data_IF_365734540415
#
_entry.id   IF_365734540415
#
_cell.length_a   1.000
_cell.length_b   1.000
_cell.length_c   1.000
_cell.angle_alpha   90.00
_cell.angle_beta   90.00
_cell.angle_gamma   90.00
#
_symmetry.space_group_name_H-M   'P 1'
#
loop_
_entity.id
_entity.type
_entity.pdbx_description
1 polymer ?
#
# COMPACT_ATOMS: atom_id res chain seq x y z
N UNK A 1 -18.85 3.30 -7.51
CA UNK A 1 -18.63 4.26 -6.05
C UNK A 1 -20.42 3.95 -5.44
N UNK A 2 -20.47 3.56 -4.12
CA UNK A 2 -21.56 3.63 -3.53
C UNK A 2 -21.64 4.31 -2.35
N UNK A 3 -21.91 5.67 -2.29
CA UNK A 3 -22.15 6.58 -1.14
C UNK A 3 -23.53 6.15 -0.15
N UNK A 4 -23.47 5.50 0.79
CA UNK A 4 -24.47 5.24 1.83
C UNK A 4 -24.74 7.20 2.24
N UNK A 5 -23.77 7.60 2.73
CA UNK A 5 -23.89 9.30 3.49
C UNK A 5 -22.48 9.72 3.80
N UNK A 6 -22.90 11.16 4.57
CA UNK A 6 -22.53 11.58 5.36
C UNK A 6 -22.26 11.42 6.35
N UNK A 7 -20.70 11.20 7.12
CA UNK A 7 -20.62 11.25 8.89
C UNK A 7 -19.92 12.25 9.40
N UNK A 8 -19.76 13.71 10.09
CA UNK A 8 -18.98 14.12 10.32
C UNK A 8 -19.12 13.77 11.99
N UNK A 9 -17.65 14.54 12.66
CA UNK A 9 -17.67 14.61 14.64
C UNK A 9 -17.01 15.59 14.49
N UNK A 10 -17.98 16.55 15.80
CA UNK A 10 -17.07 18.03 15.76
C UNK A 10 -16.82 18.44 17.17
N UNK A 11 -15.76 18.55 17.12
CA UNK A 11 -14.96 18.85 18.69
C UNK A 11 -15.15 19.79 19.15
N UNK A 12 -15.88 20.64 19.90
CA UNK A 12 -15.94 21.87 20.72
C UNK A 12 -14.64 22.03 21.64
N UNK A 13 -14.04 22.96 21.59
CA UNK A 13 -13.17 23.19 22.87
C UNK A 13 -13.56 24.30 23.65
N UNK A 14 -12.78 24.74 24.67
CA UNK A 14 -12.88 26.10 25.73
C UNK A 14 -14.67 25.97 25.87
N UNK A 15 -15.66 25.40 25.85
CA UNK A 15 -17.29 25.19 26.44
C UNK A 15 -17.15 24.60 27.69
N UNK A 16 -16.90 25.53 28.63
CA UNK A 16 -16.95 25.43 30.05
C UNK A 16 -18.49 25.53 30.92
N UNK A 17 -19.32 26.49 29.69
CA UNK A 17 -20.22 26.62 30.40
C UNK A 17 -21.55 25.23 30.05
N UNK A 18 -21.52 24.84 31.35
CA UNK A 18 -22.77 23.83 31.63
C UNK A 18 -24.35 24.30 30.93
N UNK A 19 -24.48 24.05 29.76
CA UNK A 19 -25.67 24.54 29.58
C UNK A 19 -27.21 23.41 29.98
N UNK A 20 -28.30 24.18 29.97
CA UNK A 20 -29.58 22.88 30.65
C UNK A 20 -29.90 22.24 29.06
N UNK A 21 -30.08 20.95 29.27
CA UNK A 21 -30.62 19.68 28.17
C UNK A 21 -31.41 20.59 27.09
N UNK A 22 -32.23 21.40 27.38
CA UNK A 22 -33.26 21.81 26.63
C UNK A 22 -32.56 22.77 25.13
N UNK A 23 -31.26 23.76 25.95
CA UNK A 23 -30.26 24.11 25.06
C UNK A 23 -30.24 23.19 23.73
N UNK A 24 -29.51 22.14 24.41
CA UNK A 24 -29.03 20.99 23.40
C UNK A 24 -30.18 20.26 22.47
N UNK A 25 -31.28 20.16 22.77
CA UNK A 25 -32.23 20.02 22.01
C UNK A 25 -32.96 20.78 21.23
N UNK A 26 -33.10 22.29 21.77
CA UNK A 26 -33.48 23.44 20.57
C UNK A 26 -32.34 23.43 19.57
N UNK A 27 -31.06 23.18 19.45
CA UNK A 27 -30.20 23.07 18.53
C UNK A 27 -30.34 21.79 17.68
N UNK A 28 -30.81 20.64 18.06
CA UNK A 28 -31.03 19.20 16.94
C UNK A 28 -31.91 19.83 16.31
N UNK A 29 -33.28 20.71 16.57
CA UNK A 29 -34.40 20.99 16.24
C UNK A 29 -33.85 22.37 15.02
N UNK A 30 -32.74 23.24 15.29
CA UNK A 30 -32.26 24.35 14.21
C UNK A 30 -31.22 23.41 13.24
N UNK A 31 -30.54 22.44 13.34
CA UNK A 31 -29.40 21.90 12.23
C UNK A 31 -30.52 20.63 11.74
N UNK A 32 -31.72 19.89 11.90
CA UNK A 32 -32.46 19.32 11.74
C UNK A 32 -33.36 20.17 10.40
N UNK A 33 -34.15 21.30 10.68
CA UNK A 33 -34.57 22.08 10.19
C UNK A 33 -33.53 22.27 8.56
N UNK A 34 -32.22 23.22 8.77
CA UNK A 34 -31.26 23.46 8.16
C UNK A 34 -30.98 22.26 7.18
N UNK A 35 -30.88 20.81 7.87
CA UNK A 35 -30.43 19.85 6.97
C UNK A 35 -31.84 19.28 6.72
N UNK A 36 -32.82 19.68 6.27
CA UNK A 36 -34.02 18.91 6.28
C UNK A 36 -34.13 17.49 6.31
N UNK A 37 -34.17 17.23 7.12
CA UNK A 37 -33.63 16.02 8.26
C UNK A 37 -35.04 15.97 9.36
N UNK A 38 -35.49 15.18 9.22
CA UNK A 38 -36.69 14.48 10.08
C UNK A 38 -36.30 14.09 11.60
N UNK A 39 -37.01 14.59 12.74
CA UNK A 39 -35.99 14.23 14.28
C UNK A 39 -37.69 13.43 14.21
N UNK A 40 -37.15 11.80 14.72
CA UNK A 40 -38.21 10.69 15.14
C UNK A 40 -38.34 10.68 16.78
N UNK A 41 -37.43 11.03 17.23
CA UNK A 41 -37.11 10.82 19.32
C UNK A 41 -35.51 11.46 19.55
N UNK A 42 -35.81 12.12 20.02
CA UNK A 42 -34.57 12.44 21.49
C UNK A 42 -34.77 11.96 22.78
N UNK A 43 -33.84 11.22 22.79
CA UNK A 43 -33.01 10.24 24.12
C UNK A 43 -32.04 11.34 24.80
N UNK A 44 -32.26 11.36 25.98
CA UNK A 44 -31.18 12.20 27.26
C UNK A 44 -30.89 11.76 28.26
N UNK A 45 -29.51 11.80 28.98
CA UNK A 45 -29.68 11.37 29.94
C UNK A 45 -28.20 13.02 30.59
N UNK A 46 -28.77 13.29 31.88
CA UNK A 46 -28.24 14.42 32.50
C UNK A 46 -27.12 14.00 33.38
N UNK A 47 -25.91 14.01 33.41
CA UNK A 47 -24.52 13.69 34.34
C UNK A 47 -25.00 14.52 35.83
N UNK A 48 -24.69 13.85 36.81
CA UNK A 48 -24.20 14.55 38.42
C UNK A 48 -22.74 14.71 38.30
N UNK A 49 -22.06 15.47 38.22
CA UNK A 49 -22.75 16.90 38.87
C UNK A 49 -22.86 18.01 37.54
N UNK A 50 -22.68 17.15 36.08
CA UNK A 50 -22.85 18.13 35.41
C UNK A 50 -22.48 17.26 33.91
N UNK A 51 -22.69 17.99 32.84
CA UNK A 51 -23.06 17.40 31.83
C UNK A 51 -24.26 16.78 31.40
N UNK A 52 -23.92 16.10 29.56
CA UNK A 52 -25.15 15.65 28.70
C UNK A 52 -24.90 14.85 28.22
N UNK A 53 -25.41 13.72 27.57
CA UNK A 53 -25.52 12.63 26.28
C UNK A 53 -26.72 13.02 26.13
N UNK A 54 -26.68 13.24 24.92
CA UNK A 54 -28.10 13.24 24.09
C UNK A 54 -27.97 12.56 22.45
N UNK A 55 -29.00 12.13 22.37
CA UNK A 55 -29.46 10.81 20.81
C UNK A 55 -30.62 11.60 20.55
N UNK A 56 -30.46 11.98 18.99
CA UNK A 56 -31.51 12.62 18.39
C UNK A 56 -31.35 11.30 17.01
N UNK A 57 -32.80 10.54 16.97
CA UNK A 57 -33.44 9.95 16.13
C UNK A 57 -33.89 10.46 15.03
N UNK A 58 -33.18 10.10 13.72
CA UNK A 58 -33.69 10.73 12.72
C UNK A 58 -34.21 9.76 12.21
N UNK A 59 -35.58 9.97 11.05
CA UNK A 59 -35.52 8.88 10.08
C UNK A 59 -34.18 8.15 9.13
N UNK A 60 -33.81 8.66 8.88
CA UNK A 60 -33.12 8.54 7.50
C UNK A 60 -31.76 7.58 8.94
N UNK A 61 -31.45 8.85 9.93
CA UNK A 61 -29.84 8.48 10.32
C UNK A 61 -29.68 8.84 12.14
N UNK A 62 -28.93 9.68 12.69
CA UNK A 62 -29.02 10.44 13.69
C UNK A 62 -27.81 11.73 14.22
N UNK A 63 -28.34 12.28 15.02
CA UNK A 63 -27.14 12.86 15.82
C UNK A 63 -26.75 12.85 16.88
N UNK A 64 -25.80 13.16 17.65
CA UNK A 64 -25.73 13.09 18.89
C UNK A 64 -24.70 14.59 19.92
N UNK A 65 -25.21 14.54 21.07
CA UNK A 65 -24.03 15.18 21.92
C UNK A 65 -23.84 14.33 23.07
N UNK A 66 -22.29 14.62 23.10
CA UNK A 66 -21.97 14.57 24.16
C UNK A 66 -20.83 15.83 25.05
N UNK A 67 -21.45 16.09 26.33
CA UNK A 67 -20.39 17.15 26.78
C UNK A 67 -19.78 16.96 28.24
N UNK A 68 -18.62 17.13 28.14
CA UNK A 68 -17.66 17.50 29.38
C UNK A 68 -17.37 18.96 29.97
N UNK A 69 -18.37 19.46 30.79
CA UNK A 69 -17.77 20.86 30.91
C UNK A 69 -16.76 21.10 31.83
N UNK A 70 -16.61 20.15 32.52
CA UNK A 70 -14.91 20.41 33.29
C UNK A 70 -13.92 20.25 32.44
N UNK A 71 -13.88 19.59 31.18
CA UNK A 71 -12.82 19.55 30.25
C UNK A 71 -12.93 20.81 29.14
N UNK A 72 -14.08 21.60 29.42
CA UNK A 72 -14.14 22.71 28.22
C UNK A 72 -14.81 21.96 26.89
N UNK A 73 -15.34 21.00 26.62
CA UNK A 73 -15.58 19.95 25.60
C UNK A 73 -17.04 19.55 25.25
N UNK A 74 -17.12 20.06 24.37
CA UNK A 74 -18.50 19.36 23.61
C UNK A 74 -18.54 18.28 22.12
N UNK A 75 -18.29 17.11 21.88
CA UNK A 75 -18.58 16.72 21.43
C UNK A 75 -19.78 16.45 20.44
N UNK A 76 -19.81 16.31 19.47
CA UNK A 76 -21.01 16.15 18.38
C UNK A 76 -20.81 15.39 16.99
N UNK A 77 -21.70 14.43 17.03
CA UNK A 77 -21.61 13.76 15.56
C UNK A 77 -23.52 13.70 14.48
N UNK A 78 -23.02 13.61 13.60
CA UNK A 78 -24.26 13.93 12.58
C UNK A 78 -23.41 13.36 11.01
N UNK A 79 -24.56 12.01 11.35
CA UNK A 79 -24.66 11.45 9.84
C UNK A 79 -25.69 11.35 9.69
N UNK A 80 -26.12 11.53 7.93
CA UNK A 80 -27.00 11.95 7.20
C UNK A 80 -26.84 11.15 5.83
N UNK A 81 -27.96 10.24 4.98
CA UNK A 81 -28.08 10.20 4.13
C UNK A 81 -29.07 11.16 3.09
N UNK A 82 -29.40 12.26 3.68
CA UNK A 82 -30.41 13.47 3.50
C UNK A 82 -29.66 14.02 2.52
N UNK A 83 -29.73 15.12 1.72
CA UNK A 83 -29.90 16.29 0.30
C UNK A 83 -28.79 17.42 1.04
N UNK A 84 -28.67 17.60 2.23
CA UNK A 84 -27.95 18.52 2.99
C UNK A 84 -26.65 17.95 3.72
N UNK A 85 -25.32 18.31 3.30
CA UNK A 85 -24.31 17.84 3.51
C UNK A 85 -24.36 18.05 5.45
N UNK A 86 -24.24 17.10 6.43
CA UNK A 86 -24.31 17.28 7.44
C UNK A 86 -23.39 18.57 8.37
N UNK A 87 -22.27 19.28 7.23
CA UNK A 87 -21.11 20.54 7.68
C UNK A 87 -22.52 21.45 8.01
N UNK A 88 -23.48 21.52 7.70
CA UNK A 88 -24.70 22.82 7.81
C UNK A 88 -24.39 23.00 9.74
N UNK A 89 -24.75 21.59 10.27
CA UNK A 89 -23.99 22.56 11.42
C UNK A 89 -23.14 22.44 12.40
N UNK A 90 -22.03 22.62 11.56
CA UNK A 90 -20.84 23.20 11.79
C UNK A 90 -20.95 24.64 12.02
N UNK A 91 -21.95 25.41 11.29
CA UNK A 91 -22.02 26.99 11.35
C UNK A 91 -22.95 27.76 12.55
N UNK A 92 -24.10 26.54 12.87
CA UNK A 92 -24.86 26.61 13.45
C UNK A 92 -24.84 26.74 15.19
N UNK A 93 -23.56 25.83 15.18
CA UNK A 93 -23.03 25.03 16.44
C UNK A 93 -22.07 26.28 17.03
N UNK A 94 -21.46 26.33 15.88
CA UNK A 94 -20.02 28.15 16.13
C UNK A 94 -20.85 29.12 16.63
N UNK A 95 -22.54 29.25 16.33
CA UNK A 95 -22.98 30.52 16.70
C UNK A 95 -23.34 30.42 18.44
N UNK A 96 -23.92 29.38 18.39
CA UNK A 96 -24.72 28.92 19.84
C UNK A 96 -23.48 28.33 20.52
N UNK A 97 -22.42 27.89 20.52
CA UNK A 97 -21.74 27.63 21.39
C UNK A 97 -20.20 28.45 21.58
N UNK A 98 -19.99 28.85 22.56
CA UNK A 98 -18.61 29.59 22.91
C UNK A 98 -17.46 28.96 23.16
N UNK A 99 -16.70 28.93 21.88
CA UNK A 99 -15.64 27.48 21.86
C UNK A 99 -14.45 28.52 21.49
N UNK A 100 -13.54 28.12 21.70
CA UNK A 100 -11.87 28.98 21.51
C UNK A 100 -11.67 27.74 19.73
N UNK A 101 -11.68 26.74 20.22
CA UNK A 101 -11.92 25.82 18.54
C UNK A 101 -12.40 25.00 18.41
N UNK A 102 -12.50 24.30 17.39
CA UNK A 102 -13.37 23.10 16.65
C UNK A 102 -12.44 22.13 16.05
N UNK A 103 -12.65 20.65 16.24
CA UNK A 103 -11.79 19.93 15.50
C UNK A 103 -13.11 18.87 14.57
N UNK A 104 -13.30 19.32 12.97
CA UNK A 104 -14.23 18.62 12.09
C UNK A 104 -13.43 17.27 11.86
N UNK A 105 -13.93 16.41 11.93
CA UNK A 105 -13.34 15.15 11.26
C UNK A 105 -14.51 14.65 10.00
N UNK A 106 -14.26 14.63 8.99
CA UNK A 106 -15.36 14.16 8.19
C UNK A 106 -15.14 12.44 7.57
N UNK A 107 -15.98 11.73 7.49
CA UNK A 107 -16.18 10.50 7.41
C UNK A 107 -16.97 10.40 6.23
N UNK A 108 -16.74 9.75 4.69
CA UNK A 108 -17.45 9.46 3.95
C UNK A 108 -18.12 8.09 4.35
N UNK A 109 -19.59 7.56 4.33
CA UNK A 109 -20.09 5.88 4.61
C UNK A 109 -20.08 6.14 3.22
N UNK A 110 -18.81 5.30 2.60
CA UNK A 110 -19.18 4.44 1.35
C UNK A 110 -18.29 3.36 1.35
N UNK A 111 -18.14 2.53 -0.02
CA UNK A 111 -17.65 1.92 -0.06
C UNK A 111 -15.76 1.54 -0.34
N UNK A 112 -15.30 2.29 -0.14
CA UNK A 112 -14.03 2.66 -0.18
C UNK A 112 -13.27 2.37 1.06
N UNK A 113 -12.36 1.70 1.06
CA UNK A 113 -11.63 1.21 1.97
C UNK A 113 -10.30 1.98 2.35
N UNK A 114 -9.88 2.06 3.49
CA UNK A 114 -8.90 3.03 3.85
C UNK A 114 -7.41 2.01 3.85
N UNK A 115 -6.78 1.52 3.22
CA UNK A 115 -6.04 0.25 3.71
C UNK A 115 -4.90 1.23 4.08
N UNK A 116 -4.50 0.90 5.48
CA UNK A 116 -3.44 1.63 5.94
C UNK A 116 -1.63 0.95 5.21
N UNK A 117 -1.36 1.67 4.65
CA UNK A 117 0.17 1.32 4.37
C UNK A 117 1.27 1.36 5.58
N UNK A 118 1.86 0.06 5.62
CA UNK A 118 3.00 -0.53 6.31
C UNK A 118 3.78 0.84 7.26
N UNK A 119 4.57 1.85 5.68
CA UNK A 119 5.04 2.98 6.69
C UNK A 119 4.43 4.41 6.80
N UNK A 120 3.28 3.70 7.43
CA UNK A 120 2.83 5.09 8.34
C UNK A 120 3.42 4.85 9.50
N UNK A 121 3.81 6.25 10.46
CA UNK A 121 4.72 6.31 11.02
C UNK A 121 3.47 7.28 12.43
N UNK A 122 3.85 7.16 13.37
CA UNK A 122 2.95 7.92 14.52
C UNK A 122 2.59 9.47 13.90
N UNK A 123 3.13 10.17 13.09
CA UNK A 123 3.04 11.81 12.83
C UNK A 123 2.35 11.24 11.27
N UNK A 124 2.51 10.59 10.36
CA UNK A 124 2.10 10.57 8.93
C UNK A 124 1.59 8.86 9.15
N UNK A 125 0.09 8.90 8.48
CA UNK A 125 -0.59 8.05 8.34
C UNK A 125 -0.84 8.10 6.84
N UNK A 126 -0.88 7.04 5.90
CA UNK A 126 -0.20 6.49 4.57
C UNK A 126 -2.12 5.62 4.62
N UNK A 127 -2.65 6.27 3.58
CA UNK A 127 -3.60 4.56 3.42
C UNK A 127 -3.78 4.85 1.95
N UNK A 128 -4.48 3.42 1.17
CA UNK A 128 -4.44 3.11 -0.23
C UNK A 128 -6.18 3.57 -0.02
N UNK A 129 -6.70 4.16 -1.03
CA UNK A 129 -8.13 3.80 -1.45
C UNK A 129 -8.36 2.57 -2.45
N UNK A 130 -9.40 1.89 -1.52
CA UNK A 130 -9.50 0.47 -1.96
C UNK A 130 -10.74 0.44 -2.49
N UNK A 131 -11.34 0.00 -3.73
CA UNK A 131 -12.68 -0.05 -4.08
C UNK A 131 -13.22 -1.40 -4.06
N UNK A 132 -12.19 -2.25 -3.97
CA UNK A 132 -12.28 -3.86 -3.91
C UNK A 132 -11.37 -4.66 -3.49
N UNK A 133 -11.96 -5.94 -2.52
CA UNK A 133 -10.89 -6.68 -2.04
C UNK A 133 -11.24 -8.22 -3.11
N UNK A 134 -9.89 -7.90 -4.08
CA UNK A 134 -10.73 -8.97 -5.36
C UNK A 134 -10.45 -10.19 -4.16
N UNK A 135 -9.07 -10.42 -3.81
CA UNK A 135 -8.49 -11.77 -2.77
C UNK A 135 -7.56 -11.58 -1.80
N UNK A 136 -7.89 -12.33 -0.92
CA UNK A 136 -7.22 -12.32 0.60
C UNK A 136 -6.96 -14.03 0.93
N UNK A 137 -6.10 -14.10 1.13
CA UNK A 137 -5.70 -15.60 1.48
C UNK A 137 -4.23 -15.90 1.83
N UNK A 138 -3.94 -17.02 2.78
CA UNK A 138 -2.64 -17.20 3.38
C UNK A 138 -2.03 -18.68 1.95
N UNK A 139 -1.09 -18.20 1.61
CA UNK A 139 -0.44 -19.06 1.18
C UNK A 139 -0.23 -20.41 1.78
N UNK A 140 0.48 -21.44 0.96
CA UNK A 140 1.12 -22.69 1.44
C UNK A 140 2.76 -22.11 1.81
N UNK A 141 3.58 -21.24 0.86
CA UNK A 141 4.39 -21.06 1.50
C UNK A 141 4.34 -19.82 2.87
N UNK A 142 2.91 -19.67 3.35
CA UNK A 142 3.47 -18.82 4.76
C UNK A 142 2.76 -17.37 4.54
N UNK A 143 2.77 -16.91 3.14
CA UNK A 143 2.93 -15.17 2.79
C UNK A 143 1.17 -15.31 3.04
N UNK A 144 0.71 -13.89 3.78
CA UNK A 144 -0.73 -13.35 3.53
C UNK A 144 -0.31 -12.34 2.30
N UNK A 145 -1.55 -13.06 1.15
CA UNK A 145 -1.47 -12.78 -0.50
C UNK A 145 -2.95 -11.71 -0.34
N UNK A 146 -2.59 -10.35 -0.66
CA UNK A 146 -3.94 -9.66 -1.21
C UNK A 146 -4.39 -9.38 -2.58
N UNK A 147 -5.01 -9.48 -3.30
CA UNK A 147 -5.27 -8.26 -4.78
C UNK A 147 -6.05 -7.73 -4.56
N UNK A 148 -6.04 -6.45 -4.23
CA UNK A 148 -6.91 -5.25 -3.89
C UNK A 148 -7.08 -3.72 -5.56
N UNK A 149 -7.98 -3.80 -5.52
CA UNK A 149 -8.31 -2.76 -6.20
C UNK A 149 -8.35 -1.64 -6.07
N UNK A 150 -7.22 -1.06 -6.17
CA UNK A 150 -6.53 0.67 -5.89
C UNK A 150 -7.67 1.51 -6.98
N UNK A 151 -8.03 2.58 -6.44
CA UNK A 151 -8.74 3.34 -7.12
C UNK A 151 -8.19 4.43 -7.57
N UNK A 152 -6.83 4.52 -7.34
CA UNK A 152 -5.68 5.17 -8.44
C UNK A 152 -4.94 4.34 -9.24
N UNK A 153 -4.84 3.07 -8.79
CA UNK A 153 -3.90 2.57 -10.11
C UNK A 153 -4.23 0.97 -9.89
N UNK A 154 -5.35 0.73 -9.86
CA UNK A 154 -5.67 -0.65 -10.77
C UNK A 154 -5.78 -1.25 -9.68
N UNK A 155 -5.51 -2.82 -10.45
CA UNK A 155 -5.32 -4.07 -9.51
C UNK A 155 -3.96 -4.21 -8.63
N UNK A 156 -3.37 -4.06 -7.75
CA UNK A 156 -2.12 -4.68 -6.87
C UNK A 156 -2.07 -5.35 -6.02
N UNK A 157 -1.28 -6.02 -5.99
CA UNK A 157 -0.45 -7.16 -5.08
C UNK A 157 -0.24 -6.78 -3.65
N UNK A 158 -0.62 -7.27 -2.59
CA UNK A 158 0.16 -6.91 -1.58
C UNK A 158 0.66 -8.07 -1.02
N UNK A 159 1.11 -8.22 -0.56
CA UNK A 159 2.33 -9.38 0.34
C UNK A 159 2.42 -9.03 1.55
N UNK A 160 1.94 -9.65 2.68
CA UNK A 160 2.11 -9.53 4.41
C UNK A 160 1.68 -7.59 4.72
N UNK A 161 0.43 -7.41 4.13
CA UNK A 161 0.56 -5.68 4.08
C UNK A 161 1.59 -4.51 3.15
N UNK A 162 2.46 -5.17 2.33
CA UNK A 162 3.33 -4.84 1.84
C UNK A 162 3.05 -4.47 0.06
N UNK A 163 2.43 -3.14 -0.56
CA UNK A 163 2.23 -3.07 -2.01
C UNK A 163 3.74 -3.94 -2.76
N UNK A 164 3.47 -4.88 -3.77
CA UNK A 164 4.73 -5.62 -4.46
C UNK A 164 4.38 -5.22 -6.13
N UNK A 165 3.11 -4.82 -6.46
CA UNK A 165 3.00 -4.23 -7.53
C UNK A 165 1.56 -3.52 -7.75
N UNK A 166 1.62 -2.60 -8.87
CA UNK A 166 0.20 -2.14 -9.07
C UNK A 166 -0.08 -2.13 -10.87
N UNK A 167 -0.89 -2.31 -11.39
CA UNK A 167 -1.32 -2.51 -12.89
C UNK A 167 -0.98 -1.21 -13.26
N UNK A 168 -1.01 0.10 -13.06
CA UNK A 168 -1.32 1.12 -13.92
C UNK A 168 0.57 1.72 -13.68
N UNK A 169 1.44 1.14 -12.85
CA UNK A 169 2.89 1.69 -13.04
C UNK A 169 3.66 0.56 -13.05
N UNK A 170 3.42 -0.62 -12.60
CA UNK A 170 4.48 -1.12 -12.68
C UNK A 170 5.62 -1.18 -13.54
N UNK A 171 5.52 -0.93 -14.95
CA UNK A 171 6.46 -1.04 -16.03
C UNK A 171 7.26 0.15 -15.80
N UNK A 172 6.84 1.15 -14.64
CA UNK A 172 8.49 1.90 -14.28
C UNK A 172 9.12 0.88 -13.54
N UNK A 173 8.91 0.04 -13.30
CA UNK A 173 9.50 -0.96 -12.13
C UNK A 173 10.39 -1.47 -12.82
N UNK A 174 9.50 -2.36 -13.49
CA UNK A 174 10.15 -3.71 -14.18
C UNK A 174 10.92 -3.40 -15.93
N UNK A 175 10.39 -2.47 -16.29
CA UNK A 175 11.33 -2.05 -17.79
C UNK A 175 12.15 -1.23 -16.80
N UNK A 176 12.49 -0.47 -15.93
CA UNK A 176 13.70 0.65 -15.33
C UNK A 176 14.68 -0.72 -14.54
N UNK A 177 14.16 -2.06 -14.22
CA UNK A 177 15.06 -2.75 -13.21
C UNK A 177 15.68 -3.72 -14.80
N UNK A 178 14.96 -4.47 -15.46
CA UNK A 178 15.96 -4.68 -16.85
C UNK A 178 16.68 -4.20 -17.44
N UNK A 179 16.06 -2.50 -17.53
CA UNK A 179 17.44 -2.08 -18.71
C UNK A 179 18.86 -1.53 -17.55
N UNK A 180 18.41 -1.34 -16.16
CA UNK A 180 19.56 -1.31 -15.51
C UNK A 180 20.81 -2.50 -15.35
N UNK A 181 20.23 -3.88 -16.08
CA UNK A 181 20.91 -4.71 -16.50
C UNK A 181 21.32 -4.68 -17.74
N UNK A 182 20.70 -4.18 -18.61
CA UNK A 182 20.87 -4.59 -20.45
C UNK A 182 21.47 -2.84 -20.48
N UNK A 183 21.98 -1.82 -19.64
CA UNK A 183 23.08 -0.63 -19.91
C UNK A 183 24.60 -1.01 -19.68
N UNK A 184 24.71 -2.38 -19.14
CA UNK A 184 25.81 -2.93 -18.64
C UNK A 184 26.44 -3.89 -19.47
N UNK A 185 25.68 -4.64 -20.01
CA UNK A 185 26.06 -6.05 -21.00
C UNK A 185 24.36 -6.03 -21.94
N UNK A 186 24.43 -5.77 -23.20
CA UNK A 186 23.06 -6.12 -23.81
C UNK A 186 23.35 -7.53 -24.71
N UNK A 187 24.17 -8.54 -24.30
CA UNK A 187 24.21 -9.56 -24.06
C UNK A 187 22.59 -10.16 -23.27
N UNK A 188 21.75 -11.25 -24.33
CA UNK A 188 20.58 -11.32 -23.95
C UNK A 188 19.90 -12.84 -23.51
N UNK A 189 21.19 -13.67 -24.02
CA UNK A 189 21.28 -15.08 -24.66
C UNK A 189 20.22 -15.84 -23.03
N UNK A 190 20.82 -15.62 -22.58
CA UNK A 190 20.11 -16.28 -21.32
C UNK A 190 19.99 -15.56 -19.87
N UNK A 191 18.86 -15.64 -18.90
CA UNK A 191 19.26 -14.66 -17.72
C UNK A 191 18.54 -15.64 -17.01
N UNK A 192 18.67 -15.09 -15.47
CA UNK A 192 17.93 -15.63 -14.19
C UNK A 192 16.81 -15.12 -13.29
N UNK A 193 15.98 -15.05 -12.92
CA UNK A 193 15.11 -14.53 -12.19
C UNK A 193 14.82 -14.65 -10.72
N UNK A 194 15.27 -14.23 -9.66
CA UNK A 194 15.45 -14.97 -8.54
C UNK A 194 13.64 -14.20 -7.87
N UNK A 195 12.68 -14.63 -7.37
CA UNK A 195 11.58 -14.08 -6.71
C UNK A 195 10.67 -13.60 -8.46
N UNK A 196 10.35 -12.32 -8.11
CA UNK A 196 9.39 -11.48 -9.48
C UNK A 196 8.24 -12.38 -9.67
N UNK A 197 7.39 -13.21 -8.51
CA UNK A 197 6.34 -13.76 -8.79
C UNK A 197 5.23 -13.08 -9.53
N UNK A 198 5.35 -11.74 -9.87
CA UNK A 198 3.70 -10.65 -10.37
C UNK A 198 4.53 -10.77 -11.90
N UNK A 199 5.88 -11.32 -12.24
CA UNK A 199 5.86 -11.59 -13.64
C UNK A 199 6.39 -10.62 -14.55
N UNK A 200 5.98 -9.41 -14.20
CA UNK A 200 6.79 -7.65 -14.67
C UNK A 200 8.05 -8.16 -15.39
N UNK A 201 9.27 -8.73 -14.57
CA UNK A 201 10.80 -8.79 -14.93
C UNK A 201 10.69 -10.08 -16.18
N UNK A 202 9.77 -11.15 -15.43
CA UNK A 202 9.90 -12.01 -16.87
C UNK A 202 9.05 -11.51 -17.68
N UNK A 203 8.13 -10.74 -17.67
CA UNK A 203 7.57 -10.31 -19.03
C UNK A 203 8.43 -8.92 -19.79
N UNK A 204 9.56 -8.56 -18.84
CA UNK A 204 10.35 -7.35 -19.61
C UNK A 204 11.53 -8.05 -20.34
N UNK A 205 11.92 -9.21 -19.28
CA UNK A 205 12.52 -10.03 -20.34
C UNK A 205 12.19 -10.62 -21.93
N UNK A 206 11.30 -10.89 -21.71
CA UNK A 206 10.87 -11.97 -22.80
C UNK A 206 11.01 -10.59 -23.98
N UNK A 207 10.25 -9.38 -23.73
CA UNK A 207 10.05 -7.94 -24.64
C UNK A 207 11.18 -7.81 -25.12
N UNK A 208 12.48 -7.67 -24.20
CA UNK A 208 13.54 -7.41 -24.59
C UNK A 208 14.57 -8.83 -25.40
N UNK A 209 13.73 -9.53 -25.95
CA UNK A 209 14.46 -10.45 -26.63
C UNK A 209 15.58 -11.63 -26.00
N UNK A 210 15.02 -11.85 -24.84
CA UNK A 210 16.04 -12.67 -24.19
C UNK A 210 15.59 -14.09 -24.30
N UNK A 211 17.05 -14.97 -24.62
CA UNK A 211 16.42 -16.19 -25.67
C UNK A 211 16.11 -17.27 -25.30
N UNK A 212 16.38 -17.61 -23.25
CA UNK A 212 16.11 -18.48 -22.46
C UNK A 212 16.21 -17.78 -20.64
N UNK A 213 15.22 -18.00 -20.27
CA UNK A 213 14.94 -17.13 -18.68
C UNK A 213 14.26 -18.33 -17.75
N UNK A 214 15.39 -18.39 -16.62
CA UNK A 214 15.11 -19.85 -16.08
C UNK A 214 14.59 -18.59 -14.97
N UNK A 215 13.41 -18.45 -14.45
CA UNK A 215 12.47 -18.29 -12.76
C UNK A 215 12.41 -18.82 -11.93
N UNK A 216 12.90 -18.68 -10.99
CA UNK A 216 13.17 -19.07 -9.68
C UNK A 216 11.81 -18.16 -8.57
N UNK A 217 10.67 -19.19 -8.21
CA UNK A 217 9.95 -18.58 -7.46
C UNK A 217 9.34 -19.96 -6.52
N UNK A 218 9.30 -19.23 -5.50
CA UNK A 218 8.93 -20.29 -4.03
C UNK A 218 7.33 -20.36 -4.26
N UNK A 219 6.66 -18.94 -4.25
CA UNK A 219 5.12 -19.31 -4.42
C UNK A 219 4.30 -19.54 -5.36
N UNK A 220 3.81 -20.70 -5.79
CA UNK A 220 3.00 -20.80 -7.10
C UNK A 220 1.78 -20.23 -6.96
N UNK A 221 1.16 -20.21 -5.95
CA UNK A 221 0.02 -19.24 -5.46
C UNK A 221 0.04 -17.68 -5.87
N UNK A 222 1.25 -16.84 -5.66
CA UNK A 222 1.33 -15.50 -6.44
C UNK A 222 1.66 -15.22 -7.84
N UNK A 223 1.97 -16.15 -8.66
CA UNK A 223 1.79 -16.15 -9.44
C UNK A 223 0.66 -16.60 -10.01
N UNK A 224 -0.35 -17.56 -9.57
CA UNK A 224 -1.30 -17.73 -10.18
C UNK A 224 -2.12 -16.93 -9.94
N UNK A 225 -2.37 -15.87 -8.23
CA UNK A 225 -3.22 -14.78 -7.90
C UNK A 225 -3.13 -13.70 -9.17
N UNK A 226 -1.61 -13.25 -9.52
CA UNK A 226 -1.56 -12.42 -10.30
C UNK A 226 -1.61 -12.46 -12.14
N UNK A 227 -1.36 -14.23 -12.67
CA UNK A 227 -1.66 -14.09 -14.05
C UNK A 227 -3.01 -13.94 -13.95
N UNK A 228 -3.81 -14.24 -13.32
CA UNK A 228 -6.07 -14.42 -13.24
C UNK A 228 -6.46 -12.38 -13.24
N UNK A 229 -5.73 -11.99 -11.92
CA UNK A 229 -6.27 -10.68 -11.76
C UNK A 229 -4.90 -9.77 -11.73
N UNK A 230 -3.93 -9.82 -12.02
CA UNK A 230 -3.09 -8.20 -12.93
C UNK A 230 -2.52 -9.33 -14.20
N UNK A 231 -3.47 -9.54 -15.34
CA UNK A 231 -2.96 -10.22 -16.60
C UNK A 231 -2.62 -9.27 -17.20
N UNK A 232 -2.52 -7.75 -17.29
CA UNK A 232 -1.36 -7.25 -18.18
C UNK A 232 -0.20 -6.99 -17.38
N UNK A 233 0.03 -7.43 -15.80
CA UNK A 233 1.55 -7.24 -15.45
C UNK A 233 2.23 -8.85 -15.99
N UNK A 234 1.17 -9.94 -16.31
CA UNK A 234 1.15 -11.13 -16.59
C UNK A 234 1.76 -11.49 -18.10
N UNK A 235 1.59 -10.30 -19.07
CA UNK A 235 1.81 -10.37 -20.27
C UNK A 235 2.44 -11.28 -20.96
N UNK A 236 1.64 -11.82 -21.93
CA UNK A 236 2.87 -12.89 -23.06
C UNK A 236 4.09 -13.93 -22.46
N UNK A 237 4.32 -14.07 -20.80
CA UNK A 237 4.77 -15.09 -20.28
C UNK A 237 4.71 -16.26 -20.84
N UNK A 238 3.31 -16.73 -20.59
CA UNK A 238 3.16 -18.41 -21.10
C UNK A 238 3.06 -18.82 -22.23
N UNK A 239 3.46 -17.44 -23.47
CA UNK A 239 2.88 -17.84 -25.07
C UNK A 239 4.88 -18.01 -25.36
N UNK A 240 5.71 -17.86 -24.41
CA UNK A 240 7.34 -17.98 -24.69
C UNK A 240 7.49 -18.80 -24.11
N UNK A 241 8.17 -19.70 -25.36
CA UNK A 241 8.83 -21.56 -24.85
C UNK A 241 10.22 -20.57 -24.14
N UNK A 242 10.71 -19.60 -23.77
CA UNK A 242 11.72 -19.03 -23.63
C UNK A 242 11.44 -18.99 -21.44
N UNK A 243 10.32 -19.21 -21.61
CA UNK A 243 10.57 -18.99 -19.66
C UNK A 243 10.23 -20.35 -19.25
N UNK A 244 11.23 -21.21 -18.02
CA UNK A 244 11.34 -21.96 -17.57
C UNK A 244 10.79 -21.72 -15.74
N UNK A 245 9.70 -21.62 -15.35
CA UNK A 245 9.28 -21.42 -14.43
C UNK A 245 10.22 -22.69 -13.07
N UNK A 246 11.00 -22.37 -12.51
CA UNK A 246 11.43 -23.72 -11.59
C UNK A 246 10.99 -23.08 -10.43
N UNK A 247 10.25 -24.30 -9.30
CA UNK A 247 9.40 -23.96 -8.06
C UNK A 247 9.95 -24.10 -6.77
N UNK A 248 10.28 -23.61 -6.42
CA UNK A 248 10.74 -24.00 -4.54
C UNK A 248 11.75 -22.94 -4.17
N UNK A 249 12.48 -22.75 -3.02
CA UNK A 249 13.56 -22.34 -2.59
C UNK A 249 14.51 -21.88 -3.74
N UNK A 250 15.03 -20.58 -4.09
CA UNK A 250 15.84 -20.64 -5.31
C UNK A 250 17.15 -20.72 -4.69
N UNK A 251 17.42 -20.55 -3.65
CA UNK A 251 18.51 -20.99 -3.24
C UNK A 251 19.22 -22.31 -3.30
N UNK A 252 18.26 -23.03 -2.81
CA UNK A 252 18.32 -24.27 -2.79
C UNK A 252 18.84 -24.98 -4.68
N UNK A 253 17.78 -24.34 -5.16
CA UNK A 253 17.91 -24.63 -6.46
C UNK A 253 19.30 -24.15 -7.23
N UNK A 254 19.44 -22.85 -6.92
CA UNK A 254 20.74 -22.65 -7.76
C UNK A 254 22.28 -23.38 -7.64
N UNK A 255 22.66 -23.70 -6.35
CA UNK A 255 23.42 -24.60 -6.11
C UNK A 255 23.68 -25.84 -7.00
N UNK A 256 22.39 -26.44 -7.40
CA UNK A 256 22.79 -27.40 -9.44
C UNK A 256 22.87 -27.07 -10.21
N UNK A 257 22.68 -25.18 -10.60
CA UNK A 257 23.04 -24.84 -11.34
C UNK A 257 24.54 -24.87 -11.99
N UNK A 258 24.68 -25.04 -13.68
CA UNK A 258 26.14 -25.00 -14.00
C UNK A 258 26.93 -23.61 -13.66
N UNK A 259 27.90 -23.56 -13.85
CA UNK A 259 28.80 -22.29 -13.70
C UNK A 259 29.00 -21.65 -15.18
N UNK A 260 28.98 -20.09 -14.58
CA UNK A 260 28.88 -19.30 -15.80
C UNK A 260 27.66 -19.21 -16.66
N UNK A 261 26.06 -19.46 -16.55
CA UNK A 261 25.69 -20.14 -17.11
C UNK A 261 24.81 -18.92 -17.33
N UNK A 262 24.44 -17.66 -16.61
CA UNK A 262 23.66 -16.24 -16.61
C UNK A 262 24.33 -15.31 -17.38
N UNK A 263 24.21 -14.85 -18.46
CA UNK A 263 24.56 -13.42 -18.84
C UNK A 263 23.45 -12.22 -17.80
N UNK A 264 22.40 -12.33 -17.70
CA UNK A 264 21.78 -11.34 -16.70
C UNK A 264 21.47 -12.77 -15.76
N UNK A 265 21.42 -11.70 -14.08
CA UNK A 265 20.70 -12.41 -13.25
C UNK A 265 19.94 -11.26 -12.36
N UNK A 266 18.90 -11.26 -12.18
CA UNK A 266 17.82 -10.30 -11.68
C UNK A 266 17.50 -11.08 -10.64
N UNK A 267 17.43 -9.98 -9.27
CA UNK A 267 17.16 -10.81 -7.83
C UNK A 267 15.63 -9.88 -7.36
N UNK A 268 14.90 -10.35 -7.51
CA UNK A 268 13.52 -9.54 -7.38
C UNK A 268 12.84 -10.24 -5.98
N UNK A 269 13.62 -10.08 -4.48
CA UNK A 269 12.79 -10.82 -3.50
C UNK A 269 11.76 -9.75 -3.05
N UNK A 270 11.01 -9.95 -2.18
CA UNK A 270 10.19 -9.18 -1.11
C UNK A 270 11.44 -8.07 -0.65
N UNK A 271 11.06 -6.76 -0.40
CA UNK A 271 11.96 -5.73 0.51
C UNK A 271 12.03 -5.88 2.13
N UNK A 272 12.20 -7.31 2.75
CA UNK A 272 12.19 -7.51 3.98
C UNK A 272 13.65 -7.95 4.12
N UNK A 273 14.03 -7.53 5.62
CA UNK A 273 15.82 -8.18 5.70
C UNK A 273 15.99 -9.55 5.97
N UNK A 274 14.70 -10.77 6.04
CA UNK A 274 14.91 -11.79 5.80
C UNK A 274 15.63 -12.29 4.31
N UNK A 275 14.98 -11.58 3.34
CA UNK A 275 15.13 -12.05 2.14
C UNK A 275 16.61 -11.42 1.99
N UNK A 276 16.53 -10.25 2.02
CA UNK A 276 18.25 -9.51 1.75
C UNK A 276 19.33 -10.34 2.04
N UNK A 277 19.04 -10.88 3.27
CA UNK A 277 20.29 -11.65 4.20
C UNK A 277 20.32 -12.76 3.67
N UNK A 278 19.42 -13.51 3.33
CA UNK A 278 19.31 -14.91 2.43
C UNK A 278 20.23 -14.75 0.49
N UNK A 279 19.98 -13.47 0.07
CA UNK A 279 20.34 -12.91 -1.10
C UNK A 279 21.85 -12.83 -0.85
N UNK A 280 22.34 -12.05 0.59
CA UNK A 280 23.64 -12.27 0.85
C UNK A 280 24.68 -12.56 0.64
N UNK A 281 24.15 -14.07 1.74
CA UNK A 281 24.39 -15.45 2.19
C UNK A 281 24.78 -16.27 0.89
N UNK A 282 24.07 -16.00 -0.14
CA UNK A 282 23.93 -16.56 -1.13
C UNK A 282 25.31 -16.17 -2.19
N UNK A 283 25.67 -14.94 -2.52
CA UNK A 283 26.04 -14.07 -3.16
C UNK A 283 27.27 -14.65 -3.71
N UNK A 284 27.93 -15.31 -3.25
CA UNK A 284 29.06 -16.01 -3.98
C UNK A 284 28.52 -17.36 -4.92
N UNK A 285 27.56 -17.90 -4.64
CA UNK A 285 26.38 -18.84 -5.34
C UNK A 285 26.12 -18.10 -6.88
N UNK A 286 25.31 -17.07 -7.07
CA UNK A 286 24.96 -15.80 -7.40
C UNK A 286 25.90 -15.76 -8.85
N UNK A 287 27.47 -15.56 -7.87
CA UNK A 287 27.98 -15.10 -8.72
C UNK A 287 28.81 -16.14 -8.94
N UNK A 288 29.20 -17.34 -8.98
CA UNK A 288 29.12 -18.18 -9.68
C UNK A 288 28.36 -18.56 -10.36
N UNK A 289 27.24 -18.66 -10.97
CA UNK A 289 26.39 -19.07 -12.08
C UNK A 289 26.32 -17.89 -13.27
N UNK A 290 26.79 -16.95 -12.73
CA UNK A 290 26.78 -15.92 -13.55
C UNK A 290 28.10 -15.78 -14.47
N UNK A 291 27.82 -14.93 -15.53
CA UNK A 291 29.02 -15.55 -16.47
C UNK A 291 30.10 -14.47 -16.24
N UNK A 292 31.42 -14.60 -16.57
CA UNK A 292 32.48 -13.53 -16.61
C UNK A 292 31.86 -12.67 -17.97
N UNK A 293 31.92 -11.50 -17.15
CA UNK A 293 31.29 -10.18 -17.69
C UNK A 293 29.70 -10.18 -17.75
N UNK A 294 29.18 -11.18 -17.62
CA UNK A 294 27.89 -11.37 -17.29
C UNK A 294 26.90 -10.25 -15.75
N UNK A 295 25.78 -10.05 -16.06
CA UNK A 295 25.64 -8.83 -15.05
C UNK A 295 24.23 -9.13 -14.14
N UNK A 296 24.64 -8.97 -13.16
CA UNK A 296 23.73 -9.13 -11.50
C UNK A 296 22.94 -7.52 -11.28
N UNK A 297 21.26 -7.58 -11.28
CA UNK A 297 20.73 -6.72 -11.15
C UNK A 297 20.20 -6.66 -9.80
N UNK A 298 19.97 -6.15 -8.95
CA UNK A 298 18.98 -6.63 -7.56
C UNK A 298 18.45 -4.86 -7.59
N UNK A 299 16.67 -5.29 -6.67
CA UNK A 299 16.05 -4.19 -6.48
C UNK A 299 16.39 -4.38 -4.86
N UNK A 300 16.66 -3.04 -4.25
CA UNK A 300 17.10 -2.80 -3.49
C UNK A 300 16.52 -1.90 -2.01
N UNK A 301 15.33 -1.72 -2.67
CA UNK A 301 14.56 -1.37 -1.40
C UNK A 301 14.53 0.66 -2.14
N UNK A 302 13.94 1.27 -1.32
CA UNK A 302 13.92 3.38 -1.45
C UNK A 302 15.02 4.03 -0.54
N UNK A 303 15.51 4.24 -1.08
CA UNK A 303 16.84 5.03 -0.50
C UNK A 303 16.21 6.31 0.59
N UNK A 304 15.11 6.71 0.47
CA UNK A 304 13.98 7.49 0.95
C UNK A 304 13.54 6.89 1.82
N UNK A 305 13.12 5.54 2.19
CA UNK A 305 12.50 5.23 3.18
C UNK A 305 13.56 4.44 4.52
N UNK A 306 14.33 3.47 3.43
CA UNK A 306 15.15 2.32 4.50
C UNK A 306 17.04 2.90 3.54
N UNK A 307 17.37 3.90 3.72
CA UNK A 307 18.69 4.21 3.28
C UNK A 307 19.99 3.35 3.71
N UNK A 308 20.43 2.75 4.92
CA UNK A 308 21.09 1.75 5.83
C UNK A 308 20.99 0.66 4.78
N UNK A 309 19.42 0.23 4.39
CA UNK A 309 19.22 -1.28 3.02
C UNK A 309 20.39 -0.69 2.21
N UNK A 310 19.82 -0.26 1.33
CA UNK A 310 20.18 0.61 0.05
C UNK A 310 22.02 0.15 0.30
N UNK A 311 22.65 0.89 0.54
CA UNK A 311 24.14 1.32 0.98
C UNK A 311 24.66 0.28 1.54
N UNK A 312 23.83 -0.80 2.13
CA UNK A 312 23.96 -2.24 2.71
C UNK A 312 24.62 -3.45 1.19
N UNK A 313 23.69 -2.83 0.51
CA UNK A 313 23.49 -3.77 -0.77
C UNK A 313 24.70 -3.61 -1.38
N UNK A 314 24.64 -1.82 -1.88
CA UNK A 314 25.72 -1.54 -2.80
C UNK A 314 26.90 -1.77 -2.06
N UNK A 315 27.46 -1.88 -0.85
CA UNK A 315 28.53 -2.59 -0.47
C UNK A 315 28.90 -4.13 -0.48
N UNK A 316 27.92 -5.25 -0.60
CA UNK A 316 27.71 -5.92 -0.59
C UNK A 316 28.42 -6.23 -2.02
N UNK A 317 27.42 -5.88 -3.12
CA UNK A 317 27.68 -6.04 -4.78
C UNK A 317 29.30 -5.20 -4.76
N UNK A 318 29.79 -4.08 -4.30
CA UNK A 318 30.87 -3.56 -3.99
C UNK A 318 32.21 -4.52 -4.08
N UNK A 319 31.98 -4.99 -2.90
CA UNK A 319 32.67 -6.27 -2.49
C UNK A 319 32.99 -7.47 -3.27
N UNK A 320 32.02 -8.32 -3.51
CA UNK A 320 31.72 -9.32 -4.32
C UNK A 320 32.27 -8.92 -5.65
N UNK A 321 31.81 -7.96 -6.30
CA UNK A 321 32.31 -7.57 -8.18
C UNK A 321 33.31 -7.10 -8.48
N UNK A 322 33.45 -6.14 -7.23
CA UNK A 322 34.06 -5.01 -7.38
C UNK A 322 33.76 -3.72 -8.65
N UNK A 323 32.44 -3.46 -8.45
CA UNK A 323 31.68 -2.69 -9.10
C UNK A 323 30.10 -2.50 -8.60
N UNK A 324 29.53 -0.94 -8.46
CA UNK A 324 27.86 -1.32 -8.45
C UNK A 324 27.85 0.16 -9.14
N UNK A 325 26.81 0.00 -10.03
CA UNK A 325 25.95 0.81 -10.42
C UNK A 325 24.83 1.28 -10.36
N UNK A 326 23.79 2.25 -9.65
CA UNK A 326 22.84 2.72 -9.01
C UNK A 326 21.49 3.37 -9.91
N UNK A 327 20.96 2.54 -10.64
CA UNK A 327 19.44 3.45 -10.65
C UNK A 327 18.52 3.84 -10.13
N UNK A 328 17.47 4.19 -10.52
CA UNK A 328 16.26 4.95 -9.67
C UNK A 328 15.21 5.09 -10.56
N UNK A 329 13.91 5.33 -10.01
CA UNK A 329 12.64 5.64 -10.62
C UNK A 329 11.82 5.45 -9.79
N UNK A 330 10.84 7.25 -9.43
CA UNK A 330 10.00 6.86 -8.81
C UNK A 330 8.59 6.00 -8.95
N UNK A 331 8.10 5.34 -8.11
CA UNK A 331 7.13 4.51 -8.48
C UNK A 331 5.60 5.02 -7.89
N UNK A 332 4.84 5.76 -8.09
CA UNK A 332 3.30 6.22 -7.79
C UNK A 332 2.68 5.62 -6.28
N UNK A 333 2.59 4.82 -6.94
CA UNK A 333 1.81 3.76 -6.08
C UNK A 333 2.83 2.83 -4.88
N UNK A 334 4.14 3.37 -4.70
CA UNK A 334 4.79 2.64 -3.46
C UNK A 334 5.39 3.92 -2.75
N UNK A 335 4.93 5.11 -3.57
CA UNK A 335 4.65 7.01 -2.75
C UNK A 335 6.92 7.05 -2.43
N UNK A 336 7.24 6.51 -3.47
CA UNK A 336 9.00 6.66 -3.35
C UNK A 336 9.75 6.44 -4.48
N UNK A 337 10.75 7.12 -4.18
CA UNK A 337 12.04 5.97 -5.27
C UNK A 337 12.11 5.05 -4.92
N UNK A 338 12.07 4.08 -5.72
CA UNK A 338 13.11 2.98 -5.74
C UNK A 338 14.05 2.63 -6.80
N UNK A 339 15.13 1.80 -6.03
CA UNK A 339 16.70 1.70 -6.38
C UNK A 339 16.98 0.55 -6.78
N UNK A 340 17.18 0.52 -8.07
CA UNK A 340 18.08 -0.98 -8.40
C UNK A 340 19.69 -0.73 -8.54
N UNK A 341 20.33 -1.90 -7.91
CA UNK A 341 22.14 -1.77 -8.23
C UNK A 341 22.22 -2.80 -9.13
N UNK A 342 23.18 -2.42 -10.14
CA UNK A 342 23.73 -3.09 -11.09
C UNK A 342 25.53 -3.44 -11.00
N UNK A 343 26.07 -4.64 -10.79
CA UNK A 343 27.30 -5.01 -11.14
C UNK A 343 28.03 -6.10 -12.01
N UNK A 344 29.16 -5.87 -12.72
CA UNK A 344 29.39 -6.90 -13.81
C UNK A 344 29.83 -7.80 -13.09
N UNK A 345 29.84 -8.91 -13.42
CA UNK A 345 31.25 -10.06 -12.65
C UNK A 345 32.50 -10.30 -13.57
N UNK A 346 33.62 -9.46 -13.26
CA UNK A 346 35.17 -9.23 -13.99
C UNK A 346 35.71 -10.10 -13.83
#
# INVERSE_FOLDING_TARGET
MNKAGEHITLDFFGVYKDHPVEFYENIFKKIAEAAKVEIVNISKYIFTPHGVTLLCLLKESHMSFHTFPEKGIVSFDFFTCGVVSPSISLEILKKELPHTSVIKKDFDRDTIHHYKDIYSTEGIKKFYMVEEIIKNFKSDAGQHIEILKLKEFGNALFIDGEIQVAEKDEKLYSSTFVKSGLRLSTKNSTAAIIGGGDGGVARECVKNNFDYIDWFELDKEVVNACQRYLPAVFKNIHKSNNVNCIWGDAFRNIVNCENEKYDHLFIDLNDDQFCIDLAKKNINEIKRITKKKGVITAQVGSKDKKSIQVDNWKKTLESTFGNSKMSQVYIPSFDCNWNFISSVNK
#
